data_IF_267532956048
#
_entry.id   IF_267532956048
#
_cell.length_a   1.000
_cell.length_b   1.000
_cell.length_c   1.000
_cell.angle_alpha   90.00
_cell.angle_beta   90.00
_cell.angle_gamma   90.00
#
_symmetry.space_group_name_H-M   'P 1'
#
loop_
_entity.id
_entity.type
_entity.pdbx_description
1 polymer ?
#
# COMPACT_ATOMS: atom_id res chain seq x y z
N UNK A 1 -35.03 -10.13 -138.88
CA UNK A 1 -34.02 -8.64 -138.38
C UNK A 1 -32.46 -9.42 -138.49
N UNK A 2 -31.76 -8.24 -139.13
CA UNK A 2 -30.75 -7.98 -139.98
C UNK A 2 -29.60 -7.55 -138.37
N UNK A 3 -28.83 -8.51 -137.58
CA UNK A 3 -28.01 -8.16 -136.65
C UNK A 3 -27.23 -6.78 -136.82
N UNK A 4 -26.77 -5.33 -136.99
CA UNK A 4 -25.74 -4.88 -137.44
C UNK A 4 -24.35 -5.07 -135.78
N UNK A 5 -23.23 -5.62 -135.81
CA UNK A 5 -22.04 -5.60 -135.26
C UNK A 5 -21.44 -4.36 -135.53
N UNK A 6 -21.04 -3.53 -134.86
CA UNK A 6 -19.82 -2.84 -134.48
C UNK A 6 -19.08 -3.14 -133.98
N UNK A 7 -17.60 -2.42 -134.58
CA UNK A 7 -16.35 -2.73 -133.53
C UNK A 7 -16.39 -2.19 -132.05
N UNK A 8 -15.81 -2.94 -131.06
CA UNK A 8 -15.95 -2.74 -129.53
C UNK A 8 -15.12 -3.19 -128.73
N UNK A 9 -14.68 -2.47 -127.68
CA UNK A 9 -13.47 -2.52 -126.63
C UNK A 9 -13.56 -1.91 -125.69
N UNK A 10 -12.25 -2.10 -125.29
CA UNK A 10 -11.91 -1.00 -123.85
C UNK A 10 -11.49 0.49 -124.89
N UNK A 11 -11.91 1.58 -124.29
CA UNK A 11 -11.41 2.76 -124.37
C UNK A 11 -9.84 2.60 -125.41
N UNK A 12 -9.24 2.57 -124.24
CA UNK A 12 -8.04 2.36 -125.14
C UNK A 12 -7.34 1.34 -125.92
N UNK A 13 -8.53 0.92 -126.56
CA UNK A 13 -8.07 -0.51 -127.00
C UNK A 13 -8.95 0.01 -128.56
N UNK A 14 -10.17 1.01 -128.48
CA UNK A 14 -11.13 1.64 -129.37
C UNK A 14 -10.41 2.65 -130.41
N UNK A 15 -9.50 3.26 -129.50
CA UNK A 15 -8.76 4.64 -129.81
C UNK A 15 -7.61 4.04 -130.82
N UNK A 16 -7.19 2.91 -130.79
CA UNK A 16 -6.27 2.26 -131.86
C UNK A 16 -6.84 1.41 -133.03
N UNK A 17 -8.05 1.61 -133.58
CA UNK A 17 -8.82 0.84 -134.08
C UNK A 17 -8.31 1.74 -135.06
N UNK A 18 -8.35 1.58 -136.87
CA UNK A 18 -8.24 1.63 -138.04
C UNK A 18 -9.76 1.56 -138.51
N UNK A 19 -10.43 2.54 -138.68
CA UNK A 19 -12.09 2.66 -138.94
C UNK A 19 -12.09 3.29 -140.58
N UNK A 20 -12.81 2.29 -141.11
CA UNK A 20 -13.21 2.57 -142.84
C UNK A 20 -13.85 3.50 -142.52
N UNK A 21 -14.30 4.95 -143.51
CA UNK A 21 -15.34 5.59 -144.18
C UNK A 21 -16.78 5.03 -143.59
N UNK A 22 -17.29 5.99 -142.76
CA UNK A 22 -18.25 5.37 -141.96
C UNK A 22 -18.59 4.06 -141.17
N UNK A 23 -17.06 3.21 -140.89
CA UNK A 23 -17.81 2.22 -140.02
C UNK A 23 -17.50 2.95 -138.72
N UNK A 24 -18.59 2.12 -137.58
CA UNK A 24 -18.23 2.75 -136.52
C UNK A 24 -18.01 2.23 -135.50
N UNK A 25 -17.73 2.35 -133.80
CA UNK A 25 -17.00 1.83 -133.02
C UNK A 25 -17.37 2.32 -131.66
N UNK A 26 -17.11 1.42 -130.69
CA UNK A 26 -17.63 1.75 -128.98
C UNK A 26 -16.92 1.17 -128.31
N UNK A 27 -16.37 2.44 -127.50
CA UNK A 27 -15.57 1.46 -126.23
C UNK A 27 -16.71 1.62 -124.86
N UNK A 28 -16.72 0.23 -124.30
CA UNK A 28 -17.72 -0.27 -123.88
C UNK A 28 -17.55 0.13 -122.27
N UNK A 29 -16.33 1.02 -121.87
CA UNK A 29 -15.80 1.22 -120.51
C UNK A 29 -16.23 2.90 -120.52
N UNK A 30 -16.16 3.40 -121.10
CA UNK A 30 -16.48 4.60 -121.25
C UNK A 30 -17.82 5.58 -121.87
N UNK A 31 -18.32 3.79 -122.93
CA UNK A 31 -19.57 4.91 -123.68
C UNK A 31 -19.31 5.73 -125.15
N UNK A 32 -18.27 5.88 -125.29
CA UNK A 32 -17.45 6.89 -126.31
C UNK A 32 -17.95 5.68 -127.45
N UNK A 33 -18.46 6.90 -128.49
CA UNK A 33 -18.84 6.09 -130.11
C UNK A 33 -17.95 7.13 -131.05
N UNK A 34 -17.31 6.03 -131.93
CA UNK A 34 -16.37 6.74 -132.68
C UNK A 34 -17.09 6.24 -134.09
N UNK A 35 -16.79 6.99 -135.26
CA UNK A 35 -17.08 7.01 -136.96
C UNK A 35 -15.59 7.28 -137.51
N UNK A 36 -15.34 6.15 -138.83
CA UNK A 36 -14.45 6.14 -139.39
C UNK A 36 -14.80 7.74 -140.60
N UNK A 37 -13.64 8.42 -140.53
CA UNK A 37 -14.04 8.98 -141.82
C UNK A 37 -12.89 8.95 -142.90
N UNK A 38 -12.75 9.95 -143.94
CA UNK A 38 -11.79 9.79 -144.89
C UNK A 38 -10.29 10.48 -144.20
N UNK A 39 -10.24 11.24 -142.92
CA UNK A 39 -9.13 11.53 -142.64
C UNK A 39 -8.97 10.55 -140.95
N UNK A 40 -9.39 9.46 -141.17
CA UNK A 40 -9.49 8.86 -139.47
C UNK A 40 -10.73 8.68 -138.61
N UNK A 41 -10.18 8.54 -137.63
CA UNK A 41 -11.75 8.44 -136.42
C UNK A 41 -12.17 9.62 -135.88
N UNK A 42 -13.48 9.75 -135.60
CA UNK A 42 -14.04 11.28 -135.10
C UNK A 42 -14.84 10.65 -133.90
N UNK A 43 -14.52 11.14 -132.62
CA UNK A 43 -15.68 11.31 -131.66
C UNK A 43 -16.77 11.55 -132.06
N UNK A 44 -17.66 10.73 -131.23
CA UNK A 44 -19.67 11.23 -131.92
C UNK A 44 -20.26 11.84 -130.41
N UNK A 45 -20.03 11.33 -129.34
CA UNK A 45 -20.74 11.32 -128.35
C UNK A 45 -19.83 12.49 -126.87
N UNK A 46 -20.68 12.95 -126.12
CA UNK A 46 -19.53 13.85 -125.27
C UNK A 46 -18.63 12.83 -124.41
N UNK A 47 -17.19 13.02 -124.27
CA UNK A 47 -16.37 11.72 -123.14
C UNK A 47 -17.27 11.18 -121.89
N UNK A 48 -17.81 10.15 -122.19
CA UNK A 48 -18.66 9.45 -121.33
C UNK A 48 -17.43 8.89 -120.04
N UNK A 49 -17.50 8.98 -118.93
CA UNK A 49 -16.64 8.95 -118.07
C UNK A 49 -16.49 9.58 -117.10
N UNK A 50 -17.14 10.67 -116.96
CA UNK A 50 -17.86 11.62 -115.31
C UNK A 50 -19.24 11.61 -115.47
N UNK A 51 -19.83 11.28 -114.14
CA UNK A 51 -21.46 11.68 -114.08
C UNK A 51 -21.32 12.66 -114.33
N UNK A 52 -22.85 13.35 -114.97
CA UNK A 52 -23.29 14.94 -115.02
C UNK A 52 -22.65 15.79 -113.67
N UNK A 53 -23.24 15.16 -112.67
CA UNK A 53 -23.24 15.61 -111.17
C UNK A 53 -21.59 16.09 -110.53
N UNK A 54 -20.69 15.18 -111.14
CA UNK A 54 -19.08 15.29 -111.08
C UNK A 54 -19.11 16.75 -111.54
N UNK A 55 -19.62 16.53 -112.32
CA UNK A 55 -18.97 18.24 -113.03
C UNK A 55 -18.89 19.38 -112.45
N UNK A 56 -20.11 19.36 -111.33
CA UNK A 56 -20.34 20.31 -110.32
C UNK A 56 -18.94 20.62 -109.51
N UNK A 57 -18.38 19.52 -108.92
CA UNK A 57 -17.43 19.80 -108.35
C UNK A 57 -16.14 20.61 -109.36
N UNK A 58 -16.16 20.72 -110.09
CA UNK A 58 -15.16 20.86 -111.38
C UNK A 58 -14.69 22.39 -110.88
N UNK A 59 -15.25 22.75 -110.15
CA UNK A 59 -15.01 24.10 -109.43
C UNK A 59 -15.43 23.89 -107.91
N UNK A 60 -14.06 23.82 -107.51
CA UNK A 60 -13.95 23.66 -106.20
C UNK A 60 -14.72 24.33 -105.13
N UNK A 61 -15.59 23.80 -104.15
CA UNK A 61 -16.40 24.37 -103.18
C UNK A 61 -15.60 24.30 -101.88
N UNK A 62 -15.98 25.81 -101.52
CA UNK A 62 -15.56 25.60 -99.84
C UNK A 62 -16.43 25.10 -98.78
N UNK A 63 -15.88 24.32 -98.12
CA UNK A 63 -17.03 23.86 -96.17
C UNK A 63 -16.59 24.18 -95.48
N UNK A 64 -17.25 25.00 -94.57
CA UNK A 64 -16.70 25.84 -93.03
C UNK A 64 -17.59 25.52 -91.93
N UNK A 65 -17.55 25.10 -91.07
CA UNK A 65 -18.51 25.40 -89.71
C UNK A 65 -18.20 26.61 -89.20
N UNK A 66 -19.41 27.35 -88.72
CA UNK A 66 -19.25 28.28 -87.73
C UNK A 66 -20.62 28.43 -86.68
N UNK A 67 -20.43 29.03 -85.88
CA UNK A 67 -21.46 29.15 -84.53
C UNK A 67 -20.35 28.55 -83.26
N UNK A 68 -20.80 27.81 -83.00
CA UNK A 68 -20.10 27.54 -81.33
C UNK A 68 -18.90 26.72 -81.47
N UNK A 69 -18.67 26.31 -82.90
CA UNK A 69 -17.43 25.81 -83.49
C UNK A 69 -17.20 26.45 -84.54
N UNK A 70 -15.42 26.67 -84.77
CA UNK A 70 -15.41 27.27 -85.44
C UNK A 70 -14.37 26.57 -86.98
N UNK A 71 -14.31 26.42 -87.72
CA UNK A 71 -13.16 25.71 -88.66
C UNK A 71 -12.71 26.82 -89.84
N UNK A 72 -11.49 26.78 -90.31
CA UNK A 72 -11.50 27.35 -91.78
C UNK A 72 -11.93 26.91 -93.11
N UNK A 73 -12.34 27.60 -93.73
CA UNK A 73 -12.94 26.94 -95.05
C UNK A 73 -12.13 26.28 -95.73
N UNK A 74 -12.34 24.74 -96.29
CA UNK A 74 -11.61 24.13 -96.91
C UNK A 74 -12.16 22.86 -98.37
N UNK A 75 -11.06 23.64 -99.27
CA UNK A 75 -11.64 23.90 -100.96
C UNK A 75 -12.00 21.53 -101.02
N UNK A 76 -12.96 21.58 -101.62
CA UNK A 76 -12.84 20.30 -101.94
C UNK A 76 -13.50 20.19 -103.61
N UNK A 77 -13.09 19.45 -104.23
CA UNK A 77 -13.25 19.23 -105.60
C UNK A 77 -13.11 17.81 -106.43
N UNK A 78 -13.15 17.03 -104.88
CA UNK A 78 -13.30 15.24 -105.22
C UNK A 78 -12.25 14.54 -105.89
N UNK A 79 -10.80 15.05 -105.88
CA UNK A 79 -9.52 14.87 -106.21
C UNK A 79 -8.99 13.98 -104.49
N UNK A 80 -9.43 14.39 -103.69
CA UNK A 80 -8.86 13.21 -103.09
C UNK A 80 -9.51 13.86 -101.28
N UNK A 81 -8.92 13.14 -100.08
CA UNK A 81 -9.57 13.71 -98.99
C UNK A 81 -9.24 15.21 -98.60
N UNK A 82 -10.12 15.48 -98.35
CA UNK A 82 -9.87 16.62 -97.44
C UNK A 82 -10.07 16.74 -95.22
N UNK A 83 -9.43 17.61 -95.23
CA UNK A 83 -8.99 17.20 -93.42
C UNK A 83 -9.98 18.71 -93.08
N UNK A 84 -10.95 19.06 -92.42
CA UNK A 84 -11.87 19.75 -91.72
C UNK A 84 -11.37 19.95 -90.02
N UNK A 85 -10.45 20.63 -89.35
CA UNK A 85 -9.87 20.76 -88.49
C UNK A 85 -10.87 21.76 -87.65
N UNK A 86 -11.62 21.40 -86.83
CA UNK A 86 -12.68 22.32 -85.73
C UNK A 86 -12.01 22.47 -84.84
N UNK A 87 -12.35 23.77 -84.63
CA UNK A 87 -11.98 24.39 -82.88
C UNK A 87 -13.06 24.80 -82.05
N UNK A 88 -13.29 24.82 -80.94
CA UNK A 88 -14.35 25.51 -80.05
C UNK A 88 -13.68 26.90 -79.76
N UNK A 89 -14.88 27.31 -79.58
CA UNK A 89 -14.90 28.52 -79.43
C UNK A 89 -14.25 28.82 -77.71
N UNK A 90 -13.39 29.77 -76.89
CA UNK A 90 -12.39 29.78 -75.67
C UNK A 90 -13.90 30.60 -74.89
N UNK A 91 -14.30 30.08 -74.03
CA UNK A 91 -15.08 30.91 -73.04
C UNK A 91 -14.12 32.04 -72.33
N UNK A 92 -14.44 33.15 -72.72
CA UNK A 92 -14.11 34.34 -71.91
C UNK A 92 -14.77 34.14 -70.02
N UNK A 93 -13.42 34.24 -68.93
CA UNK A 93 -13.77 34.07 -67.79
C UNK A 93 -13.73 32.23 -67.38
N UNK A 94 -13.82 31.76 -68.16
CA UNK A 94 -13.25 30.11 -67.45
C UNK A 94 -12.25 29.76 -67.94
N UNK A 95 -11.23 29.48 -66.61
CA UNK A 95 -10.19 28.65 -67.14
C UNK A 95 -10.23 27.11 -67.16
N UNK A 96 -9.46 26.41 -67.40
CA UNK A 96 -9.02 24.60 -67.34
C UNK A 96 -9.06 24.44 -65.80
N UNK A 97 -10.04 23.69 -65.07
CA UNK A 97 -10.46 23.55 -63.92
C UNK A 97 -11.55 22.40 -63.34
N UNK A 98 -11.63 22.05 -62.07
CA UNK A 98 -13.05 21.47 -61.56
C UNK A 98 -13.49 22.45 -61.21
N UNK A 99 -14.89 22.97 -61.29
CA UNK A 99 -16.18 23.61 -61.19
C UNK A 99 -17.23 22.59 -60.11
N UNK A 100 -17.97 23.33 -59.56
CA UNK A 100 -19.17 22.46 -58.23
C UNK A 100 -20.42 23.15 -58.77
N UNK A 101 -20.26 24.53 -59.26
CA UNK A 101 -21.46 24.99 -59.95
C UNK A 101 -21.39 25.65 -61.79
N UNK A 102 -22.35 25.37 -62.25
CA UNK A 102 -21.95 25.68 -63.89
C UNK A 102 -23.32 26.42 -63.75
N UNK A 103 -23.15 28.04 -65.07
CA UNK A 103 -24.23 28.39 -65.78
C UNK A 103 -24.32 28.04 -67.03
N UNK A 104 -25.77 27.27 -67.62
CA UNK A 104 -25.86 27.02 -69.11
C UNK A 104 -26.83 28.01 -69.73
N UNK A 105 -26.51 27.79 -70.92
CA UNK A 105 -27.59 28.85 -71.53
C UNK A 105 -28.66 27.75 -71.93
N UNK A 106 -29.67 28.58 -72.60
CA UNK A 106 -31.06 27.38 -73.45
C UNK A 106 -30.68 26.55 -74.11
N UNK A 107 -29.73 26.35 -74.69
CA UNK A 107 -29.25 25.15 -74.94
C UNK A 107 -28.11 24.20 -74.29
N UNK A 108 -28.08 24.59 -73.53
CA UNK A 108 -27.31 23.37 -72.25
C UNK A 108 -25.44 23.49 -72.36
N UNK A 109 -25.23 24.98 -72.78
CA UNK A 109 -23.80 24.94 -72.89
C UNK A 109 -23.36 25.27 -71.90
N UNK A 110 -21.98 25.27 -71.01
CA UNK A 110 -21.65 25.91 -70.36
C UNK A 110 -21.66 27.30 -70.49
N UNK A 111 -22.24 28.61 -69.64
CA UNK A 111 -21.49 30.04 -69.69
C UNK A 111 -20.80 30.63 -68.77
N UNK A 112 -21.16 30.13 -67.46
CA UNK A 112 -20.02 30.43 -66.18
C UNK A 112 -20.06 28.98 -65.45
N UNK A 113 -19.15 29.32 -64.60
CA UNK A 113 -18.59 28.07 -63.85
C UNK A 113 -17.75 29.10 -62.22
N UNK A 114 -18.21 28.47 -61.61
CA UNK A 114 -18.02 28.58 -60.01
C UNK A 114 -17.63 27.72 -59.08
N UNK A 115 -17.06 27.94 -57.86
CA UNK A 115 -17.23 26.80 -57.07
C UNK A 115 -18.30 27.36 -56.00
N UNK A 116 -18.93 26.34 -55.29
CA UNK A 116 -20.43 26.41 -54.31
C UNK A 116 -19.56 27.04 -52.67
N UNK A 117 -20.81 28.05 -52.34
CA UNK A 117 -20.41 28.98 -51.98
C UNK A 117 -21.50 28.75 -50.36
N UNK A 118 -21.58 28.63 -49.20
CA UNK A 118 -21.96 28.41 -48.19
C UNK A 118 -23.79 29.15 -48.50
N UNK A 119 -23.60 30.27 -49.27
CA UNK A 119 -25.11 30.65 -49.75
C UNK A 119 -25.75 29.96 -50.62
N UNK A 120 -25.04 29.54 -51.23
CA UNK A 120 -25.73 28.46 -52.51
C UNK A 120 -26.38 27.47 -51.43
N UNK A 121 -25.89 27.12 -50.28
CA UNK A 121 -26.81 25.77 -49.41
C UNK A 121 -28.18 26.43 -48.90
N UNK A 122 -29.15 25.59 -49.36
CA UNK A 122 -30.10 26.18 -48.31
C UNK A 122 -30.35 25.93 -46.84
N UNK A 123 -30.98 26.88 -46.33
CA UNK A 123 -30.97 26.54 -44.35
C UNK A 123 -31.47 25.24 -44.63
N UNK A 124 -30.03 24.53 -43.76
CA UNK A 124 -30.20 23.02 -43.51
C UNK A 124 -31.22 22.83 -42.15
N UNK A 125 -32.31 22.61 -41.83
CA UNK A 125 -32.93 22.39 -40.57
C UNK A 125 -32.35 20.70 -39.96
N UNK A 126 -31.82 20.95 -38.64
CA UNK A 126 -31.61 20.37 -37.64
C UNK A 126 -32.03 18.65 -37.59
N UNK A 127 -33.78 18.97 -38.49
CA UNK A 127 -34.19 17.40 -38.48
C UNK A 127 -33.71 16.49 -39.75
N UNK A 128 -32.99 17.35 -40.60
CA UNK A 128 -32.16 16.74 -41.85
C UNK A 128 -31.13 16.23 -42.03
N UNK A 129 -30.34 16.62 -40.92
CA UNK A 129 -28.50 16.33 -40.70
C UNK A 129 -28.55 14.52 -39.11
N UNK A 130 -27.98 13.39 -40.01
CA UNK A 130 -28.23 12.51 -38.87
C UNK A 130 -26.77 12.50 -38.22
N UNK A 131 -27.18 11.67 -37.08
CA UNK A 131 -25.67 11.53 -36.33
C UNK A 131 -25.43 12.76 -35.63
N UNK A 132 -25.56 14.10 -35.45
CA UNK A 132 -26.10 14.81 -34.35
C UNK A 132 -26.26 14.36 -32.85
N UNK A 133 -24.98 14.35 -32.05
CA UNK A 133 -25.31 14.11 -30.70
C UNK A 133 -26.89 15.42 -29.89
N UNK A 134 -27.38 14.63 -29.06
CA UNK A 134 -28.60 15.14 -28.38
C UNK A 134 -28.13 16.92 -27.67
N UNK A 135 -27.32 17.22 -27.77
CA UNK A 135 -26.88 18.35 -27.07
C UNK A 135 -26.79 19.37 -28.11
N UNK A 136 -26.37 18.85 -29.15
CA UNK A 136 -26.33 19.79 -30.84
C UNK A 136 -27.77 20.25 -31.42
N UNK A 137 -29.05 19.61 -31.12
CA UNK A 137 -30.32 20.20 -30.91
C UNK A 137 -31.20 21.31 -29.85
N UNK A 138 -30.52 20.95 -28.57
CA UNK A 138 -30.71 22.12 -27.80
C UNK A 138 -29.98 23.64 -28.22
N UNK A 139 -31.02 24.48 -27.32
CA UNK A 139 -30.46 25.93 -27.31
C UNK A 139 -29.16 26.44 -26.62
N UNK A 140 -28.45 26.90 -26.13
CA UNK A 140 -27.50 27.37 -25.16
C UNK A 140 -28.17 27.97 -23.70
N UNK A 141 -27.89 28.26 -22.84
CA UNK A 141 -28.51 28.94 -21.63
C UNK A 141 -28.73 28.28 -20.49
N UNK A 142 -29.64 29.55 -19.85
CA UNK A 142 -30.11 28.47 -17.96
C UNK A 142 -31.88 28.48 -18.41
N UNK A 143 -32.47 28.20 -19.36
CA UNK A 143 -33.61 28.39 -19.63
C UNK A 143 -33.56 26.31 -19.52
N UNK A 144 -34.78 25.66 -18.84
CA UNK A 144 -35.21 24.19 -18.38
C UNK A 144 -35.23 23.94 -19.80
N UNK A 145 -34.47 22.62 -19.74
CA UNK A 145 -34.08 22.13 -21.54
C UNK A 145 -32.68 22.79 -22.10
N UNK A 146 -32.07 23.86 -21.86
CA UNK A 146 -31.34 24.08 -22.78
C UNK A 146 -29.55 23.39 -21.97
N UNK A 147 -29.05 23.51 -22.91
CA UNK A 147 -27.32 23.26 -22.38
C UNK A 147 -26.65 24.45 -22.00
N UNK A 148 -26.20 23.85 -20.99
CA UNK A 148 -25.51 24.60 -20.13
C UNK A 148 -23.58 25.50 -20.86
N UNK A 149 -23.52 26.09 -20.92
CA UNK A 149 -21.99 26.48 -21.02
C UNK A 149 -20.96 26.43 -20.24
N UNK A 150 -19.84 26.00 -19.91
CA UNK A 150 -18.50 25.88 -19.86
C UNK A 150 -17.64 27.14 -19.41
N UNK A 151 -17.81 28.12 -18.56
CA UNK A 151 -17.03 29.48 -18.78
C UNK A 151 -15.20 29.41 -19.37
N UNK A 152 -14.72 30.49 -19.98
CA UNK A 152 -13.36 30.49 -19.63
C UNK A 152 -12.59 29.38 -18.70
N UNK A 153 -13.00 29.38 -17.47
CA UNK A 153 -12.13 29.07 -16.32
C UNK A 153 -12.28 27.34 -16.20
N UNK A 154 -12.79 26.90 -17.02
CA UNK A 154 -13.34 25.20 -17.22
C UNK A 154 -14.57 25.06 -16.39
N UNK A 155 -15.26 26.11 -15.68
CA UNK A 155 -16.16 25.42 -14.59
C UNK A 155 -17.84 26.11 -15.29
N UNK A 156 -18.70 25.71 -14.34
CA UNK A 156 -20.08 26.19 -14.77
C UNK A 156 -20.23 27.44 -13.77
N UNK A 157 -20.86 28.37 -14.32
CA UNK A 157 -21.18 29.90 -13.79
C UNK A 157 -21.86 29.45 -12.33
N UNK A 158 -21.37 29.76 -11.36
CA UNK A 158 -21.80 29.51 -9.73
C UNK A 158 -23.65 30.02 -9.75
N UNK A 159 -24.49 30.82 -10.61
CA UNK A 159 -25.53 31.66 -10.54
C UNK A 159 -26.56 30.17 -11.24
N UNK A 160 -25.65 29.02 -11.87
CA UNK A 160 -26.47 27.90 -12.16
C UNK A 160 -26.53 26.42 -11.80
N UNK A 161 -25.26 26.57 -10.76
CA UNK A 161 -24.86 25.39 -9.17
C UNK A 161 -25.38 26.28 -8.36
N UNK A 162 -26.88 25.15 -7.72
CA UNK A 162 -27.23 25.63 -6.34
C UNK A 162 -26.28 26.07 -5.15
N UNK A 163 -25.87 26.97 -4.49
CA UNK A 163 -25.14 27.17 -3.68
C UNK A 163 -24.76 26.37 -2.75
N UNK A 164 -24.00 25.07 -2.76
CA UNK A 164 -23.61 24.01 -1.85
C UNK A 164 -22.87 24.82 -1.10
N UNK A 165 -23.33 25.65 0.39
CA UNK A 165 -22.95 25.20 1.54
C UNK A 165 -22.44 25.21 2.27
N UNK A 166 -20.67 24.58 2.22
CA UNK A 166 -19.91 23.99 2.28
C UNK A 166 -18.51 24.80 2.19
N UNK A 167 -17.93 25.34 2.25
CA UNK A 167 -16.48 26.31 2.07
C UNK A 167 -16.10 26.69 3.28
N UNK A 168 -16.11 27.82 3.96
CA UNK A 168 -15.45 28.14 4.73
C UNK A 168 -15.22 27.80 6.52
N UNK A 169 -14.88 27.73 7.03
CA UNK A 169 -14.45 27.07 8.82
C UNK A 169 -14.16 28.71 9.02
N UNK A 170 -14.44 29.16 9.66
CA UNK A 170 -14.51 30.14 10.95
C UNK A 170 -14.00 30.20 12.42
N UNK A 171 -13.15 31.19 12.95
CA UNK A 171 -12.94 31.22 14.44
C UNK A 171 -13.65 32.14 14.99
N UNK A 172 -14.23 32.05 16.11
CA UNK A 172 -14.85 33.16 17.25
C UNK A 172 -14.35 32.81 18.47
N UNK A 173 -13.72 33.99 19.29
CA UNK A 173 -13.56 33.85 20.60
C UNK A 173 -14.92 34.33 21.44
N UNK A 174 -15.65 34.23 21.01
CA UNK A 174 -17.09 35.03 21.43
C UNK A 174 -18.51 34.55 21.18
N UNK A 175 -19.54 34.76 21.36
CA UNK A 175 -20.84 34.55 20.73
C UNK A 175 -20.98 36.08 19.59
N UNK A 176 -20.42 36.87 20.20
CA UNK A 176 -20.87 38.70 19.50
C UNK A 176 -19.68 38.21 18.35
N UNK A 177 -18.82 37.86 18.27
CA UNK A 177 -17.86 37.64 16.86
C UNK A 177 -18.15 36.67 16.45
N UNK A 178 -18.69 35.64 16.70
CA UNK A 178 -19.50 34.04 15.55
C UNK A 178 -20.65 35.25 14.58
N UNK A 179 -21.47 35.98 15.55
CA UNK A 179 -22.64 36.75 15.11
C UNK A 179 -22.41 37.79 13.81
N UNK A 180 -20.67 38.17 14.09
CA UNK A 180 -20.80 39.76 13.29
C UNK A 180 -19.75 39.28 12.48
N UNK A 181 -19.85 37.63 11.98
CA UNK A 181 -18.92 36.91 10.85
C UNK A 181 -20.18 37.15 9.61
N UNK A 182 -19.09 37.39 8.84
CA UNK A 182 -19.72 37.11 7.26
C UNK A 182 -19.92 36.35 6.75
N UNK A 183 -20.85 35.13 7.05
CA UNK A 183 -21.10 33.56 6.33
C UNK A 183 -22.18 33.23 5.87
N UNK A 184 -22.33 32.53 4.96
CA UNK A 184 -23.21 32.02 4.21
C UNK A 184 -24.42 30.65 5.25
N UNK A 185 -25.22 30.49 4.51
CA UNK A 185 -25.79 28.90 5.15
C UNK A 185 -25.07 28.03 4.90
N UNK A 186 -24.69 27.48 5.59
CA UNK A 186 -23.92 25.81 5.87
C UNK A 186 -22.36 26.19 6.19
N UNK A 187 -21.88 27.19 6.25
CA UNK A 187 -20.73 27.52 6.66
C UNK A 187 -20.48 27.34 8.57
N UNK A 188 -19.23 26.59 8.97
CA UNK A 188 -19.03 26.21 10.24
C UNK A 188 -18.39 27.54 10.99
N UNK A 189 -18.89 27.82 12.30
CA UNK A 189 -17.99 28.65 12.99
C UNK A 189 -17.61 28.02 14.65
N UNK A 190 -16.01 28.11 14.52
CA UNK A 190 -15.39 27.21 15.85
C UNK A 190 -15.42 28.08 16.85
N UNK A 191 -16.33 28.13 17.87
CA UNK A 191 -16.10 28.71 18.98
C UNK A 191 -15.20 28.40 19.87
N UNK A 192 -14.35 29.03 19.89
CA UNK A 192 -13.01 29.16 21.02
C UNK A 192 -13.34 28.99 22.17
N UNK A 193 -13.85 29.51 22.66
CA UNK A 193 -14.35 30.04 24.25
C UNK A 193 -14.70 28.69 24.88
N UNK A 194 -16.03 28.22 24.00
CA UNK A 194 -17.04 27.07 24.55
C UNK A 194 -16.54 25.71 23.56
N UNK A 195 -15.11 25.44 23.33
CA UNK A 195 -14.99 24.55 22.42
C UNK A 195 -16.10 23.84 21.65
N UNK A 196 -16.85 24.53 21.03
CA UNK A 196 -17.72 23.90 20.20
C UNK A 196 -17.59 24.80 18.62
N UNK A 197 -18.28 23.79 17.75
CA UNK A 197 -18.37 23.88 16.14
C UNK A 197 -20.09 23.94 16.07
N UNK A 198 -20.46 25.39 15.58
CA UNK A 198 -22.05 25.56 14.95
C UNK A 198 -21.68 25.90 13.35
N UNK A 199 -22.93 24.76 12.82
CA UNK A 199 -23.32 25.08 11.40
C UNK A 199 -24.22 26.05 11.18
N UNK A 200 -23.98 27.27 10.14
CA UNK A 200 -25.49 28.35 10.04
C UNK A 200 -26.33 27.81 8.99
N UNK A 201 -26.96 27.02 9.78
CA UNK A 201 -28.77 26.56 9.09
C UNK A 201 -29.47 27.65 8.48
N UNK A 202 -29.95 28.56 9.11
CA UNK A 202 -30.46 29.78 8.49
C UNK A 202 -29.88 30.90 7.64
N UNK A 203 -30.96 31.98 7.33
CA UNK A 203 -30.39 32.69 6.47
C UNK A 203 -30.16 34.25 7.53
N UNK A 204 -28.78 34.73 7.73
CA UNK A 204 -28.24 35.84 8.37
C UNK A 204 -27.31 35.06 9.67
N UNK A 205 -25.91 35.54 9.46
CA UNK A 205 -24.67 34.63 10.76
C UNK A 205 -25.40 35.85 11.80
N UNK A 206 -25.90 36.91 11.99
CA UNK A 206 -26.48 37.88 13.12
C UNK A 206 -27.26 37.00 13.82
N UNK A 207 -28.37 36.16 13.64
CA UNK A 207 -29.19 35.41 14.20
C UNK A 207 -28.55 33.91 14.94
N UNK A 208 -28.75 34.15 16.31
CA UNK A 208 -28.16 32.89 17.44
C UNK A 208 -28.79 31.41 16.68
N UNK A 209 -30.22 31.58 16.63
CA UNK A 209 -31.07 30.68 16.45
C UNK A 209 -30.82 30.06 14.70
N UNK A 210 -30.06 30.62 13.79
CA UNK A 210 -29.23 30.22 12.95
C UNK A 210 -28.49 29.47 12.97
N UNK A 211 -27.58 29.53 13.89
CA UNK A 211 -26.62 28.58 14.21
C UNK A 211 -27.14 27.48 14.93
N UNK A 212 -26.55 26.02 14.34
CA UNK A 212 -26.76 24.69 15.09
C UNK A 212 -26.06 24.28 15.54
N UNK A 213 -25.56 23.60 16.90
CA UNK A 213 -24.62 23.31 17.40
C UNK A 213 -24.23 21.86 17.13
N UNK A 214 -23.04 21.56 15.94
CA UNK A 214 -22.99 20.32 15.98
C UNK A 214 -22.62 19.37 16.83
N UNK A 215 -23.46 18.94 17.68
CA UNK A 215 -23.25 17.94 19.04
C UNK A 215 -22.14 16.94 18.95
N UNK A 216 -21.26 16.79 19.62
CA UNK A 216 -20.09 16.30 19.35
C UNK A 216 -20.47 15.57 20.97
N UNK A 217 -19.93 13.93 20.99
CA UNK A 217 -20.46 13.47 22.37
C UNK A 217 -19.24 14.46 23.35
N UNK A 218 -20.18 14.23 24.62
CA UNK A 218 -19.29 15.09 25.40
C UNK A 218 -18.61 14.84 25.67
N UNK A 219 -17.12 14.93 25.61
CA UNK A 219 -15.74 14.70 25.94
C UNK A 219 -15.56 15.12 27.03
N UNK A 220 -16.25 14.28 28.08
CA UNK A 220 -15.94 14.59 29.83
C UNK A 220 -14.29 14.01 30.11
N UNK A 221 -13.58 13.61 29.87
CA UNK A 221 -12.53 12.86 29.80
C UNK A 221 -11.38 13.48 28.95
N UNK A 222 -10.75 14.95 28.81
CA UNK A 222 -9.46 15.25 28.83
C UNK A 222 -8.15 14.60 28.72
N UNK A 223 -8.62 14.17 30.24
CA UNK A 223 -7.12 13.67 30.22
C UNK A 223 -7.20 12.52 31.72
N UNK A 224 -6.20 11.76 31.91
CA UNK A 224 -6.41 10.72 33.08
C UNK A 224 -5.10 11.14 34.03
N UNK A 225 -4.97 11.52 35.29
CA UNK A 225 -3.89 11.82 35.58
C UNK A 225 -2.48 12.49 35.00
N UNK A 226 -2.86 13.45 33.50
CA UNK A 226 -2.18 14.35 33.02
C UNK A 226 -2.03 13.50 32.07
N UNK A 227 -2.16 12.35 31.42
CA UNK A 227 -2.07 11.85 30.08
C UNK A 227 -3.13 11.95 28.99
N UNK A 228 -2.52 12.29 28.44
CA UNK A 228 -3.59 12.27 26.39
C UNK A 228 -3.49 11.67 25.58
N UNK A 229 -4.46 10.76 24.73
CA UNK A 229 -3.98 9.82 24.14
C UNK A 229 -4.03 8.08 24.24
N UNK A 230 -3.35 7.73 23.66
CA UNK A 230 -3.25 6.16 24.21
C UNK A 230 -3.04 6.36 26.01
N UNK A 231 -4.30 6.09 26.48
CA UNK A 231 -3.66 6.15 27.93
C UNK A 231 -3.82 4.67 28.21
N UNK A 232 -1.89 4.35 28.77
CA UNK A 232 -1.78 2.89 29.41
C UNK A 232 -1.60 3.56 30.94
N UNK A 233 -2.52 3.09 31.71
CA UNK A 233 -2.31 3.22 33.14
C UNK A 233 -1.30 2.76 33.85
N UNK A 234 -0.25 2.86 34.98
CA UNK A 234 0.51 2.18 35.58
C UNK A 234 -0.14 1.94 37.28
N UNK A 235 0.40 1.17 37.67
CA UNK A 235 -0.06 1.68 39.40
C UNK A 235 -0.06 2.66 39.88
N UNK A 236 1.20 3.19 39.49
CA UNK A 236 1.60 4.78 40.22
C UNK A 236 0.83 5.98 39.33
N UNK A 237 0.08 5.65 38.35
CA UNK A 237 -0.99 6.70 37.88
C UNK A 237 -2.56 6.71 38.84
N UNK A 238 -2.54 5.51 39.78
CA UNK A 238 -3.91 5.44 40.61
C UNK A 238 -3.76 5.41 42.05
N UNK A 239 -2.33 5.55 42.41
CA UNK A 239 -2.47 6.08 43.58
C UNK A 239 -2.51 4.39 44.20
N UNK A 240 -1.85 2.88 43.64
CA UNK A 240 -2.03 1.93 44.63
C UNK A 240 -0.50 1.74 44.86
N UNK A 241 -0.14 1.96 46.24
CA UNK A 241 0.78 1.75 47.13
C UNK A 241 1.17 0.33 47.23
N UNK A 242 2.41 -0.40 46.85
CA UNK A 242 2.90 -1.75 46.68
C UNK A 242 3.62 -1.45 48.86
N UNK A 243 3.04 -2.31 49.75
CA UNK A 243 3.58 -2.80 50.77
C UNK A 243 4.22 -2.34 51.48
N UNK A 244 5.66 -2.81 50.45
CA UNK A 244 6.82 -2.13 50.84
C UNK A 244 7.90 -2.13 49.33
N UNK A 245 7.84 -0.78 49.24
CA UNK A 245 8.97 -0.43 48.14
C UNK A 245 9.66 0.82 48.35
N UNK A 246 11.07 1.06 49.16
CA UNK A 246 11.85 2.39 48.93
C UNK A 246 11.90 2.17 50.76
N UNK A 247 11.24 1.41 51.72
CA UNK A 247 11.28 1.35 53.13
C UNK A 247 13.20 1.33 52.96
N UNK A 248 13.80 2.38 53.64
CA UNK A 248 15.13 2.86 54.58
C UNK A 248 15.44 1.44 55.66
N UNK A 249 16.27 1.03 55.76
CA UNK A 249 16.83 -0.24 56.67
C UNK A 249 16.78 0.54 58.01
N UNK A 250 16.10 -1.05 59.03
CA UNK A 250 15.99 -0.37 60.74
C UNK A 250 17.08 -1.50 61.13
N UNK A 251 17.78 -1.43 61.51
CA UNK A 251 18.99 -2.39 62.56
C UNK A 251 18.16 -3.36 63.70
N UNK A 252 17.41 -2.74 64.23
CA UNK A 252 16.44 -3.24 65.29
C UNK A 252 15.12 -3.08 65.63
N UNK A 253 14.10 -4.10 65.29
CA UNK A 253 13.00 -4.19 65.72
C UNK A 253 12.45 -3.44 67.40
N UNK A 254 11.59 -2.56 67.60
CA UNK A 254 11.30 -2.08 68.80
C UNK A 254 10.13 -2.68 69.07
N UNK A 255 10.01 -2.67 70.22
CA UNK A 255 8.31 -2.91 70.55
C UNK A 255 7.04 -2.52 69.76
N UNK A 256 7.25 -1.20 69.53
CA UNK A 256 5.93 -0.62 68.76
C UNK A 256 5.97 -0.66 67.54
N UNK A 257 6.56 -1.18 66.73
CA UNK A 257 6.97 -1.84 65.37
C UNK A 257 5.91 -2.35 65.00
N UNK A 258 5.67 -2.60 63.79
CA UNK A 258 4.08 -3.35 62.94
C UNK A 258 5.11 -3.98 62.15
N UNK A 259 4.04 -5.26 61.95
CA UNK A 259 3.86 -6.24 60.22
C UNK A 259 2.86 -6.09 59.84
N UNK A 260 2.59 -5.91 58.56
CA UNK A 260 1.10 -6.25 58.19
C UNK A 260 1.10 -7.29 58.38
N UNK A 261 -0.48 -7.99 58.71
CA UNK A 261 -0.81 -9.57 58.45
C UNK A 261 -2.11 -9.30 58.05
N UNK A 262 -2.52 -10.53 56.95
CA UNK A 262 -3.68 -10.72 56.55
C UNK A 262 -4.83 -11.62 57.93
N UNK A 263 -5.64 -10.99 58.32
CA UNK A 263 -6.44 -11.31 59.63
C UNK A 263 -7.48 -12.31 58.64
N UNK A 264 -7.55 -13.96 59.33
CA UNK A 264 -8.26 -14.69 58.23
C UNK A 264 -9.75 -14.59 59.00
N UNK A 265 -9.51 -14.03 60.26
CA UNK A 265 -10.81 -13.56 61.17
C UNK A 265 -11.62 -12.85 60.72
N UNK A 266 -11.23 -11.74 60.20
CA UNK A 266 -11.44 -10.37 59.32
C UNK A 266 -11.85 -10.25 58.08
N UNK A 267 -12.37 -11.75 57.69
CA UNK A 267 -12.54 -11.43 56.06
C UNK A 267 -11.35 -11.51 54.93
N UNK A 268 -9.59 -11.83 55.68
CA UNK A 268 -8.85 -11.33 55.54
C UNK A 268 -8.19 -10.12 54.50
N UNK A 269 -9.17 -9.34 56.03
CA UNK A 269 -8.59 -7.80 56.30
C UNK A 269 -7.33 -7.84 56.50
N UNK A 270 -6.12 -6.39 55.42
CA UNK A 270 -4.88 -6.28 56.11
C UNK A 270 -4.60 -5.43 57.39
N UNK A 271 -4.47 -6.41 58.43
CA UNK A 271 -3.94 -5.44 59.89
C UNK A 271 -2.79 -5.12 60.16
N UNK A 272 -2.55 -4.67 61.18
CA UNK A 272 -0.96 -4.50 61.63
C UNK A 272 -1.02 -5.28 62.68
N UNK A 273 -0.01 -5.83 62.72
CA UNK A 273 0.48 -6.52 64.14
C UNK A 273 2.04 -6.08 64.55
N UNK A 274 2.25 -5.75 65.70
CA UNK A 274 3.17 -4.91 66.30
C UNK A 274 3.89 -5.89 67.11
N UNK A 275 5.17 -5.58 67.30
CA UNK A 275 6.35 -6.90 67.84
C UNK A 275 6.16 -7.23 69.18
N UNK A 276 5.80 -6.13 70.03
CA UNK A 276 5.24 -6.31 71.37
C UNK A 276 4.47 -8.18 71.15
N UNK A 277 3.06 -7.39 70.58
CA UNK A 277 2.29 -8.61 69.89
C UNK A 277 2.53 -9.94 69.71
N UNK A 278 3.62 -9.93 68.51
CA UNK A 278 4.18 -10.99 68.04
C UNK A 278 5.14 -11.71 69.06
N UNK A 279 5.68 -11.12 70.16
CA UNK A 279 6.71 -11.61 71.19
C UNK A 279 5.81 -12.42 71.72
N UNK A 280 4.74 -11.29 72.07
CA UNK A 280 4.21 -12.11 73.68
C UNK A 280 3.54 -14.22 72.80
N UNK A 281 3.36 -13.60 71.64
CA UNK A 281 2.33 -14.86 70.83
C UNK A 281 3.79 -16.14 70.69
N UNK A 282 4.61 -15.48 70.22
CA UNK A 282 5.91 -16.40 70.56
C UNK A 282 6.46 -16.95 71.50
N UNK A 283 6.70 -16.16 72.47
CA UNK A 283 6.68 -16.81 74.17
C UNK A 283 5.90 -17.59 74.29
N UNK A 284 4.27 -17.65 74.47
CA UNK A 284 3.46 -18.34 74.72
C UNK A 284 3.62 -19.47 74.10
N UNK A 285 3.65 -19.69 72.48
CA UNK A 285 3.83 -20.70 72.23
C UNK A 285 5.15 -21.37 72.05
N UNK A 286 6.48 -20.95 72.33
CA UNK A 286 7.37 -21.74 72.94
C UNK A 286 7.48 -22.08 73.89
N UNK A 287 6.88 -21.21 74.96
CA UNK A 287 6.86 -21.74 76.82
C UNK A 287 6.35 -23.15 76.59
N UNK A 288 5.27 -23.34 75.40
CA UNK A 288 4.46 -24.86 76.20
C UNK A 288 5.30 -25.79 75.75
N UNK A 289 6.08 -25.80 74.75
CA UNK A 289 6.28 -26.62 73.66
C UNK A 289 8.16 -27.11 74.28
N UNK A 290 8.53 -25.98 75.20
CA UNK A 290 9.75 -26.01 75.93
C UNK A 290 9.53 -26.54 77.45
N UNK A 291 9.70 -27.47 77.80
CA UNK A 291 9.75 -27.48 79.64
C UNK A 291 11.00 -26.67 79.83
N UNK A 292 10.97 -25.93 80.56
CA UNK A 292 12.21 -24.68 81.02
C UNK A 292 12.86 -25.80 82.10
N UNK A 293 13.88 -26.50 81.34
CA UNK A 293 15.04 -26.98 82.21
C UNK A 293 15.67 -26.61 83.12
N UNK A 294 14.74 -26.59 84.89
CA UNK A 294 15.18 -26.30 85.68
C UNK A 294 16.18 -27.41 86.22
N UNK A 295 17.16 -27.25 86.51
CA UNK A 295 18.30 -27.99 87.64
C UNK A 295 17.53 -28.31 89.03
N UNK A 296 17.05 -29.48 89.32
CA UNK A 296 16.89 -30.02 90.86
C UNK A 296 17.67 -28.93 91.93
N UNK A 297 17.39 -28.06 92.30
CA UNK A 297 17.67 -27.23 93.19
C UNK A 297 18.72 -28.51 94.60
N UNK A 298 19.72 -28.70 95.19
CA UNK A 298 20.50 -29.48 95.86
C UNK A 298 20.64 -28.31 96.87
N UNK A 299 20.34 -28.43 98.17
CA UNK A 299 21.26 -27.70 99.39
C UNK A 299 22.81 -27.58 99.13
N UNK A 300 23.54 -26.83 99.09
CA UNK A 300 24.89 -27.08 98.94
C UNK A 300 25.66 -27.56 100.48
N UNK A 301 27.07 -27.94 99.55
CA UNK A 301 27.63 -28.44 100.64
C UNK A 301 29.11 -28.73 100.55
N UNK A 302 30.12 -28.05 102.13
CA UNK A 302 31.40 -27.44 101.85
C UNK A 302 31.87 -28.42 101.19
N UNK A 303 33.42 -28.27 101.00
CA UNK A 303 34.28 -29.32 100.00
C UNK A 303 34.67 -30.00 101.18
N UNK A 304 34.83 -31.07 100.18
CA UNK A 304 35.25 -32.40 101.14
C UNK A 304 35.12 -34.11 100.33
N UNK A 305 35.03 -34.99 100.99
CA UNK A 305 34.82 -36.38 100.60
C UNK A 305 33.98 -36.64 101.00
N UNK A 306 32.89 -37.04 100.04
CA UNK A 306 31.95 -37.48 100.39
C UNK A 306 30.93 -38.53 99.53
N UNK A 307 30.83 -39.60 99.75
CA UNK A 307 30.13 -40.60 99.47
C UNK A 307 28.75 -40.14 99.13
N UNK A 308 28.29 -40.81 97.78
CA UNK A 308 26.79 -40.17 96.64
C UNK A 308 26.12 -41.36 96.36
N UNK A 309 24.93 -41.00 96.23
CA UNK A 309 23.64 -42.30 96.00
C UNK A 309 23.49 -41.40 95.02
N UNK A 310 23.04 -42.48 93.95
CA UNK A 310 22.43 -41.87 92.09
C UNK A 310 21.05 -42.52 92.39
N UNK A 311 20.19 -41.74 91.47
CA UNK A 311 19.17 -42.51 91.01
C UNK A 311 19.11 -43.61 90.05
N UNK A 312 18.16 -43.94 89.95
CA UNK A 312 17.94 -45.02 88.46
C UNK A 312 18.23 -44.10 87.28
N UNK A 313 18.73 -43.14 87.32
CA UNK A 313 18.48 -42.28 86.02
C UNK A 313 19.99 -41.20 86.23
N UNK A 314 20.83 -41.70 87.35
CA UNK A 314 22.03 -41.59 87.18
C UNK A 314 22.85 -39.97 88.29
N UNK A 315 21.51 -38.98 88.41
CA UNK A 315 21.33 -37.25 88.82
C UNK A 315 22.03 -38.37 90.54
N UNK A 316 22.82 -37.49 91.13
CA UNK A 316 22.59 -37.13 92.76
C UNK A 316 21.58 -37.21 93.60
N UNK A 317 21.10 -38.39 94.08
CA UNK A 317 20.23 -38.05 94.98
C UNK A 317 20.23 -38.03 96.65
N UNK A 318 21.63 -38.14 96.84
CA UNK A 318 22.12 -38.08 98.48
C UNK A 318 23.64 -37.70 98.37
N UNK A 319 24.34 -36.87 98.89
CA UNK A 319 25.52 -36.95 99.69
C UNK A 319 25.67 -37.02 101.09
N UNK A 320 26.35 -37.81 101.71
CA UNK A 320 26.98 -37.79 103.00
C UNK A 320 28.28 -37.64 103.04
N UNK A 321 29.04 -36.77 104.06
CA UNK A 321 30.57 -37.07 104.30
C UNK A 321 31.61 -38.33 104.65
N UNK A 322 32.07 -38.64 104.01
CA UNK A 322 32.88 -39.89 104.41
C UNK A 322 33.23 -40.19 105.44
N UNK A 323 33.00 -41.15 106.36
CA UNK A 323 33.26 -41.49 108.02
C UNK A 323 34.99 -42.47 108.10
N UNK A 324 35.34 -42.35 109.04
CA UNK A 324 36.75 -43.45 109.11
C UNK A 324 35.97 -44.73 109.25
N UNK A 325 34.80 -44.95 109.59
CA UNK A 325 34.36 -46.11 109.51
C UNK A 325 33.81 -46.87 108.05
N UNK A 326 33.74 -45.68 106.95
CA UNK A 326 33.72 -46.44 105.84
C UNK A 326 34.64 -46.47 105.38
N UNK A 327 35.76 -45.85 105.37
CA UNK A 327 37.20 -45.93 105.03
C UNK A 327 37.89 -47.57 105.72
N UNK A 328 37.58 -48.00 106.51
CA UNK A 328 37.76 -49.39 107.38
C UNK A 328 36.98 -50.44 106.73
N UNK A 329 35.70 -50.02 106.80
CA UNK A 329 35.11 -51.25 105.79
C UNK A 329 35.45 -51.82 104.81
N UNK A 330 36.30 -51.04 104.00
CA UNK A 330 37.13 -51.39 102.45
C UNK A 330 38.56 -51.96 103.11
N UNK A 331 38.54 -52.33 103.89
CA UNK A 331 40.11 -53.15 104.63
C UNK A 331 40.97 -52.46 104.65
N UNK A 332 41.27 -51.38 104.37
CA UNK A 332 42.28 -50.01 105.28
C UNK A 332 42.14 -50.31 106.68
N UNK A 333 43.19 -50.38 107.28
CA UNK A 333 43.23 -50.22 108.82
C UNK A 333 42.87 -48.97 109.26
N UNK A 334 42.52 -49.05 110.73
CA UNK A 334 42.11 -47.73 111.42
C UNK A 334 43.41 -47.15 111.51
N UNK A 335 44.50 -47.04 111.61
CA UNK A 335 45.30 -47.34 112.31
C UNK A 335 46.50 -47.75 111.47
N UNK A 336 47.49 -47.00 111.45
CA UNK A 336 49.21 -46.96 110.44
C UNK A 336 49.28 -48.43 110.87
N UNK A 337 49.90 -49.35 109.87
CA UNK A 337 50.54 -50.24 109.53
C UNK A 337 51.79 -50.55 108.98
N UNK A 338 52.36 -50.49 111.17
CA UNK A 338 54.18 -50.72 110.67
C UNK A 338 54.61 -52.20 110.25
N UNK A 339 54.96 -52.84 109.57
CA UNK A 339 55.60 -53.77 109.01
C UNK A 339 57.03 -54.01 109.98
N UNK A 340 56.98 -54.68 110.41
CA UNK A 340 58.41 -54.98 111.24
C UNK A 340 58.88 -56.25 110.67
N UNK A 341 60.27 -56.42 110.14
CA UNK A 341 60.72 -57.70 109.91
C UNK A 341 61.06 -58.52 110.81
N UNK A 342 60.55 -59.99 110.09
CA UNK A 342 61.36 -61.03 111.61
C UNK A 342 62.75 -60.94 112.11
N UNK A 343 63.06 -61.16 113.07
CA UNK A 343 64.25 -61.04 114.11
C UNK A 343 65.27 -62.28 113.45
N UNK A 344 66.64 -62.57 113.33
CA UNK A 344 67.59 -62.94 112.53
C UNK A 344 68.00 -64.29 113.61
N UNK A 345 67.65 -65.66 113.03
CA UNK A 345 68.34 -66.55 113.61
C UNK A 345 68.94 -67.22 112.71
N UNK A 346 70.39 -68.01 113.39
CA UNK A 346 70.96 -69.10 112.35
C UNK A 346 70.57 -69.98 111.63
N UNK A 347 69.41 -70.15 111.86
CA UNK A 347 68.43 -71.58 110.57
C UNK A 347 67.73 -70.74 109.60
N UNK A 348 67.66 -69.52 109.64
CA UNK A 348 66.84 -69.17 108.38
C UNK A 348 66.84 -67.18 109.11
N UNK A 349 67.56 -66.11 107.96
CA UNK A 349 67.25 -65.24 108.69
C UNK A 349 67.06 -64.10 107.25
N UNK A 350 65.79 -63.46 106.71
CA UNK A 350 65.81 -62.75 105.73
C UNK A 350 66.04 -62.53 104.55
N UNK A 351 66.23 -64.03 104.14
CA UNK A 351 66.35 -64.54 102.06
C UNK A 351 67.90 -64.66 102.64
N UNK A 352 68.43 -64.74 103.43
CA UNK A 352 70.17 -64.94 103.00
C UNK A 352 70.53 -66.11 104.06
N UNK A 353 71.60 -66.99 103.34
CA UNK A 353 71.58 -68.23 104.10
C UNK A 353 73.08 -68.24 104.75
N UNK A 354 73.44 -67.87 105.89
CA UNK A 354 74.22 -67.49 106.67
C UNK A 354 75.31 -69.24 106.50
N UNK A 355 76.51 -68.73 106.10
CA UNK A 355 77.33 -70.49 105.94
C UNK A 355 78.67 -70.76 107.04
N UNK A 356 78.70 -71.84 107.35
CA UNK A 356 79.09 -72.32 108.02
C UNK A 356 80.51 -72.04 108.67
N UNK A 357 81.33 -71.04 108.39
CA UNK A 357 82.08 -69.83 108.60
C UNK A 357 81.74 -68.47 109.13
N UNK A 358 80.40 -68.54 109.20
CA UNK A 358 80.11 -67.07 109.94
C UNK A 358 79.58 -67.73 110.96
N UNK A 359 79.33 -66.86 112.38
CA UNK A 359 78.47 -66.60 113.34
C UNK A 359 77.44 -65.52 113.53
N UNK A 360 76.33 -65.90 113.69
CA UNK A 360 75.39 -64.90 113.97
C UNK A 360 75.09 -64.48 115.61
N UNK A 361 75.31 -63.44 116.27
CA UNK A 361 75.05 -63.03 117.22
C UNK A 361 74.28 -61.77 117.66
N UNK A 362 73.19 -61.28 118.65
CA UNK A 362 72.86 -59.99 118.89
C UNK A 362 72.50 -59.36 117.49
N UNK A 363 71.99 -60.04 116.33
CA UNK A 363 72.09 -58.94 115.17
C UNK A 363 73.58 -58.35 114.27
N UNK A 364 74.13 -59.29 114.90
CA UNK A 364 76.08 -58.98 114.17
C UNK A 364 76.13 -60.41 113.34
N UNK A 365 76.29 -60.60 112.21
CA UNK A 365 77.03 -61.72 111.74
C UNK A 365 78.59 -61.46 111.22
N UNK A 366 79.82 -62.12 111.82
CA UNK A 366 81.11 -61.80 112.34
C UNK A 366 81.60 -63.33 111.96
N UNK A 367 82.71 -63.52 111.03
CA UNK A 367 83.98 -64.36 110.88
C UNK A 367 84.00 -64.84 112.37
N UNK A 368 84.06 -66.13 113.12
CA UNK A 368 84.66 -66.42 114.49
C UNK A 368 86.20 -66.67 114.35
N UNK A 369 86.68 -66.59 115.36
CA UNK A 369 87.99 -66.27 115.30
C UNK A 369 89.08 -67.23 114.33
N UNK A 370 89.83 -66.69 114.04
CA UNK A 370 91.26 -67.02 112.77
C UNK A 370 92.36 -67.38 113.99
N UNK A 371 92.59 -68.87 113.94
CA UNK A 371 94.07 -69.07 114.56
C UNK A 371 94.49 -67.53 115.21
N UNK A 372 94.45 -68.00 117.04
CA UNK A 372 95.27 -67.60 117.38
C UNK A 372 96.39 -66.21 117.77
N UNK A 373 95.56 -64.94 117.39
CA UNK A 373 95.80 -63.81 117.83
C UNK A 373 94.48 -63.00 118.61
N UNK A 374 95.00 -62.73 119.47
CA UNK A 374 93.98 -62.00 120.23
C UNK A 374 93.66 -60.02 120.20
N UNK A 375 93.06 -60.16 119.33
CA UNK A 375 92.16 -58.68 119.54
C UNK A 375 91.11 -58.53 119.38
#
# INVERSE_FOLDING_TARGET
MAKIQIKRGLQSNVEKLLLSQGELAVALDTGNLYVGTESGKVHLNPDGGTADEASKLKNAREFSISGDGSAQPVTFDGTGNVELILSLATMSGLTAGTYTKLTVDGKGRVTGASNIEIADLPSIPVSKITGLGTAASQNMGKASGNVVVVESNGKIADSLIPSLAISETFEADSEAAMLALSCQKGDICIRTDENKSYILSGDGASVLANWKWLRTPDCKVLSVNGKTGAVTLSAADVGAEPLIKNAGVKEAPVDADSIAVVDSAASNATKQLTFTALKAYLKTYFDGLYNKYVHPTYTQKASGLYKVTVDGTGHVSAAAAVAKADITALGIPAQDTVYTLPQATAATLGGVKVGSGLVSEAGVVSVGDIDGGTF
#
